data_IF_175336547517
#
_entry.id   IF_175336547517
#
_cell.length_a   1.000
_cell.length_b   1.000
_cell.length_c   1.000
_cell.angle_alpha   90.00
_cell.angle_beta   90.00
_cell.angle_gamma   90.00
#
_symmetry.space_group_name_H-M   'P 1'
#
loop_
_entity.id
_entity.type
_entity.pdbx_description
1 polymer ?
#
# COMPACT_ATOMS: atom_id res chain seq x y z
N UNK A 1 -1.78 -11.84 -65.39
CA UNK A 1 -2.28 -12.51 -64.10
C UNK A 1 -1.44 -11.81 -63.07
N UNK A 2 -1.67 -11.19 -62.41
CA UNK A 2 -1.58 -11.08 -61.19
C UNK A 2 -1.45 -11.38 -59.86
N UNK A 3 0.33 -11.82 -59.80
CA UNK A 3 0.24 -12.87 -58.82
C UNK A 3 1.25 -11.50 -57.46
N UNK A 4 0.53 -11.15 -56.88
CA UNK A 4 1.08 -10.47 -55.24
C UNK A 4 0.02 -10.17 -54.00
N UNK A 5 0.17 -11.23 -53.43
CA UNK A 5 -0.19 -11.18 -52.15
C UNK A 5 0.51 -10.47 -50.94
N UNK A 6 -0.34 -9.46 -50.30
CA UNK A 6 -0.30 -8.65 -49.06
C UNK A 6 -1.37 -8.51 -47.97
N UNK A 7 -1.18 -9.78 -47.68
CA UNK A 7 -1.79 -9.12 -45.97
C UNK A 7 -0.28 -9.66 -45.01
N UNK A 8 -0.34 -8.25 -44.64
CA UNK A 8 -0.03 -7.91 -43.29
C UNK A 8 -1.00 -7.84 -42.26
N UNK A 9 -0.98 -8.48 -41.33
CA UNK A 9 -0.96 -7.96 -40.07
C UNK A 9 -2.25 -7.59 -39.35
N UNK A 10 -3.05 -8.40 -39.06
CA UNK A 10 -4.28 -7.66 -37.78
C UNK A 10 -3.01 -8.03 -36.36
N UNK A 11 -2.47 -7.72 -36.25
CA UNK A 11 -2.04 -7.67 -34.74
C UNK A 11 -1.46 -5.94 -34.15
N UNK A 12 -2.70 -5.40 -33.44
CA UNK A 12 -2.23 -4.77 -32.28
C UNK A 12 -3.29 -5.67 -31.52
N UNK A 13 -3.26 -6.79 -31.12
CA UNK A 13 -4.18 -6.95 -29.45
C UNK A 13 -4.09 -6.29 -28.33
N UNK A 14 -5.24 -5.44 -28.22
CA UNK A 14 -4.96 -5.58 -26.43
C UNK A 14 -3.86 -4.96 -25.80
N UNK A 15 -3.99 -3.99 -24.92
CA UNK A 15 -3.69 -3.99 -23.32
C UNK A 15 -3.43 -2.53 -23.30
N UNK A 16 -4.92 -1.48 -22.58
CA UNK A 16 -4.67 -0.73 -21.47
C UNK A 16 -5.83 -1.08 -20.87
N UNK A 17 -6.69 -2.07 -20.16
CA UNK A 17 -7.16 -2.37 -19.43
C UNK A 17 -6.30 -2.21 -18.34
N UNK A 18 -5.39 -1.36 -17.85
CA UNK A 18 -5.05 -1.02 -16.11
C UNK A 18 -5.97 -1.23 -15.35
N UNK A 19 -5.84 -2.85 -14.74
CA UNK A 19 -6.25 -3.63 -13.78
C UNK A 19 -6.56 -2.38 -12.49
N UNK A 20 -8.10 -1.94 -12.32
CA UNK A 20 -8.34 -0.99 -11.22
C UNK A 20 -7.90 -1.66 -9.94
N UNK A 21 -6.94 -3.06 -9.86
CA UNK A 21 -6.73 -3.31 -8.71
C UNK A 21 -5.31 -3.31 -8.36
N UNK A 22 -4.62 -2.50 -9.04
CA UNK A 22 -3.45 -1.86 -8.86
C UNK A 22 -3.31 -0.26 -8.41
N UNK A 23 -4.67 0.27 -8.38
CA UNK A 23 -5.19 1.85 -7.99
C UNK A 23 -5.55 1.14 -6.41
N UNK A 24 -6.13 0.10 -6.06
CA UNK A 24 -6.85 -0.07 -5.05
C UNK A 24 -5.39 -0.40 -3.88
N UNK A 25 -4.41 -1.46 -4.68
CA UNK A 25 -3.37 -1.61 -3.88
C UNK A 25 -2.20 -0.56 -3.58
N UNK A 26 -2.31 0.64 -4.53
CA UNK A 26 -1.71 1.80 -4.20
C UNK A 26 -2.44 2.87 -3.03
N UNK A 27 -3.60 2.65 -2.94
CA UNK A 27 -4.69 3.62 -2.04
C UNK A 27 -4.34 2.80 -0.50
N UNK A 28 -4.49 1.58 -0.72
CA UNK A 28 -3.94 0.43 0.35
C UNK A 28 -2.92 -0.84 1.01
N UNK A 29 -2.10 -0.49 2.02
CA UNK A 29 -0.76 -1.20 2.12
C UNK A 29 -1.10 -1.82 3.06
N UNK A 30 -1.01 -2.95 3.69
CA UNK A 30 -0.46 -3.97 4.69
C UNK A 30 1.05 -4.15 4.62
N UNK A 31 1.09 -4.56 6.39
CA UNK A 31 2.42 -5.39 6.63
C UNK A 31 2.73 -5.59 8.21
N UNK A 32 3.81 -5.89 8.16
CA UNK A 32 3.74 -6.56 9.85
C UNK A 32 5.11 -5.86 10.44
N UNK A 33 6.10 -6.17 11.57
CA UNK A 33 6.82 -5.42 11.82
C UNK A 33 6.69 -5.83 13.57
N UNK A 34 7.70 -6.41 13.85
CA UNK A 34 8.07 -6.72 15.86
C UNK A 34 6.88 -7.91 16.01
N UNK A 35 5.56 -7.53 16.95
CA UNK A 35 4.73 -8.30 17.64
C UNK A 35 3.30 -7.34 16.21
N UNK A 36 3.72 -6.74 15.81
CA UNK A 36 2.16 -5.81 15.20
C UNK A 36 2.05 -6.00 13.80
N UNK A 37 0.79 -6.03 13.07
CA UNK A 37 0.24 -5.84 11.98
C UNK A 37 0.30 -4.32 11.46
N UNK A 38 -0.11 -3.89 10.37
CA UNK A 38 -0.61 -2.31 10.09
C UNK A 38 -1.35 -2.64 8.62
N UNK A 39 -2.43 -1.78 8.69
CA UNK A 39 -3.12 -1.18 7.33
C UNK A 39 -2.85 -0.07 6.99
N UNK A 40 -2.40 0.32 5.91
CA UNK A 40 -2.46 2.08 5.61
C UNK A 40 -3.17 1.99 4.49
N UNK A 41 -3.90 3.26 4.36
CA UNK A 41 -5.19 3.35 3.49
C UNK A 41 -4.91 5.25 3.24
N UNK A 42 -5.06 5.78 1.87
CA UNK A 42 -5.43 6.96 1.83
C UNK A 42 -6.68 7.49 2.13
N UNK A 43 -7.19 8.39 2.44
CA UNK A 43 -8.55 8.88 2.20
C UNK A 43 -8.99 9.17 0.61
N UNK A 44 -10.18 9.41 0.08
CA UNK A 44 -10.97 9.73 -0.94
C UNK A 44 -10.32 10.30 -2.08
N UNK A 45 -9.54 11.77 -0.93
CA UNK A 45 -9.04 12.80 -1.16
C UNK A 45 -8.19 12.91 -1.87
N UNK A 46 -7.31 11.31 -1.14
CA UNK A 46 -5.60 11.21 -1.81
C UNK A 46 -4.92 11.85 -0.74
N UNK A 47 -5.24 12.79 0.28
CA UNK A 47 -4.86 13.93 1.04
C UNK A 47 -4.37 13.78 2.21
N UNK A 48 -5.25 12.71 2.87
CA UNK A 48 -4.62 12.26 4.33
C UNK A 48 -4.64 10.19 4.00
N UNK A 49 -3.50 10.06 4.86
CA UNK A 49 -3.30 8.55 5.27
C UNK A 49 -3.49 8.15 6.70
N UNK A 50 -4.24 7.43 6.50
CA UNK A 50 -4.68 6.10 8.08
C UNK A 50 -4.05 5.44 7.82
N UNK A 51 -2.98 5.15 9.23
CA UNK A 51 -2.43 3.99 9.78
C UNK A 51 -3.13 2.68 10.65
N UNK A 52 -4.02 2.30 10.90
CA UNK A 52 -3.84 1.64 11.65
C UNK A 52 -2.88 0.40 12.07
N UNK A 53 -3.45 -0.13 13.56
CA UNK A 53 -2.63 -1.56 13.56
C UNK A 53 -2.44 -1.87 14.91
N UNK A 54 -2.77 -3.28 14.86
CA UNK A 54 -2.78 -4.46 15.82
C UNK A 54 -2.00 -5.25 16.16
N UNK A 55 -2.11 -6.26 17.27
CA UNK A 55 -1.18 -7.14 17.34
C UNK A 55 -1.39 -8.30 16.18
N UNK A 56 -0.05 -8.92 15.80
CA UNK A 56 -0.18 -10.21 14.64
C UNK A 56 -1.14 -11.28 15.20
N UNK A 57 -1.00 -11.58 16.29
CA UNK A 57 -1.88 -12.83 16.48
C UNK A 57 -3.27 -12.69 16.57
N UNK A 58 -3.74 -11.02 16.44
CA UNK A 58 -5.35 -10.94 16.95
C UNK A 58 -5.85 -10.58 15.46
N UNK A 59 -7.38 -10.99 15.40
CA UNK A 59 -7.87 -10.98 14.47
C UNK A 59 -8.47 -9.33 13.89
N UNK A 60 -8.32 -8.98 12.91
CA UNK A 60 -8.80 -7.75 12.74
C UNK A 60 -10.41 -7.27 12.33
N UNK A 61 -10.84 -8.12 12.45
CA UNK A 61 -12.50 -8.07 12.65
C UNK A 61 -13.49 -8.25 14.14
N UNK A 62 -12.18 -8.22 15.28
CA UNK A 62 -13.07 -7.88 16.40
C UNK A 62 -12.25 -7.13 17.25
N UNK A 63 -11.98 -5.73 16.91
CA UNK A 63 -12.62 -4.50 18.03
C UNK A 63 -11.18 -4.37 18.76
N UNK A 64 -9.89 -4.94 18.87
CA UNK A 64 -8.62 -4.67 19.41
C UNK A 64 -7.73 -3.96 18.41
N UNK A 65 -8.44 -2.90 17.42
CA UNK A 65 -7.42 -1.67 17.01
C UNK A 65 -6.90 -1.02 18.06
N UNK A 66 -5.30 -1.31 18.60
CA UNK A 66 -4.68 -0.52 19.32
C UNK A 66 -4.58 0.85 19.02
N UNK A 67 -4.53 1.33 17.31
CA UNK A 67 -4.71 2.70 17.17
C UNK A 67 -5.17 3.03 15.59
N UNK A 68 -5.72 3.96 15.25
CA UNK A 68 -5.84 4.38 13.89
C UNK A 68 -4.97 5.56 13.77
N UNK A 69 -4.47 6.30 13.16
CA UNK A 69 -3.55 7.49 13.27
C UNK A 69 -3.16 7.99 11.81
N UNK A 70 -3.76 9.20 11.93
CA UNK A 70 -3.55 10.11 10.87
C UNK A 70 -2.63 10.86 10.04
N UNK A 71 -1.68 10.89 9.11
CA UNK A 71 -0.79 10.96 8.50
C UNK A 71 -0.85 12.17 7.10
N UNK A 72 0.06 13.00 6.66
CA UNK A 72 -0.01 13.57 5.62
C UNK A 72 0.82 13.35 4.60
N UNK A 73 1.40 11.67 4.67
CA UNK A 73 1.89 11.22 3.50
C UNK A 73 2.29 9.06 4.17
N UNK A 74 1.93 8.17 3.52
CA UNK A 74 2.24 6.77 3.23
C UNK A 74 3.63 6.94 4.21
N UNK A 75 4.74 7.80 3.39
CA UNK A 75 6.07 7.34 4.06
C UNK A 75 6.33 7.84 6.12
N UNK A 76 5.36 9.10 6.11
CA UNK A 76 5.66 9.47 7.29
C UNK A 76 4.65 8.38 8.25
N UNK A 77 3.49 7.77 8.00
CA UNK A 77 2.94 6.76 8.34
C UNK A 77 3.41 5.73 8.51
N UNK A 78 4.52 4.67 7.53
CA UNK A 78 5.17 3.73 7.61
C UNK A 78 6.51 4.34 8.63
N UNK A 79 7.29 5.39 8.80
CA UNK A 79 8.28 5.57 9.42
C UNK A 79 8.18 5.46 10.86
N UNK A 80 6.23 6.02 11.51
CA UNK A 80 5.94 6.28 12.30
C UNK A 80 5.68 4.63 13.09
N UNK A 81 5.25 3.78 12.01
CA UNK A 81 4.99 2.05 12.82
C UNK A 81 6.43 1.62 12.75
N UNK A 82 7.32 1.55 11.52
CA UNK A 82 9.05 1.34 11.98
C UNK A 82 9.39 1.97 13.30
N UNK A 83 8.94 3.05 13.40
CA UNK A 83 9.81 3.71 15.20
C UNK A 83 9.38 2.98 16.06
N UNK A 84 7.90 3.05 15.91
CA UNK A 84 7.28 2.79 18.03
C UNK A 84 6.96 1.42 18.02
N UNK A 85 6.41 0.84 16.99
CA UNK A 85 6.09 -1.06 16.42
C UNK A 85 7.03 -1.46 16.43
N UNK A 86 7.71 -1.53 15.18
CA UNK A 86 8.26 -2.25 14.55
C UNK A 86 9.91 -2.52 15.05
N UNK A 87 9.78 -1.37 15.90
CA UNK A 87 11.77 -0.73 16.59
C UNK A 87 12.20 -0.77 15.92
N UNK A 88 12.19 -0.99 14.85
CA UNK A 88 13.55 -0.68 13.92
C UNK A 88 14.64 0.98 14.16
N UNK A 89 15.51 0.38 14.21
CA UNK A 89 16.57 1.63 14.15
C UNK A 89 16.73 2.81 12.65
N UNK A 90 15.60 3.41 12.26
CA UNK A 90 15.79 4.09 11.24
C UNK A 90 16.59 5.51 11.68
N UNK A 91 16.95 6.63 11.04
CA UNK A 91 17.34 7.34 11.06
C UNK A 91 16.23 8.69 11.34
N UNK A 92 15.29 8.31 10.56
CA UNK A 92 14.13 9.12 11.31
C UNK A 92 13.51 9.04 12.35
N UNK A 93 14.00 7.94 12.91
CA UNK A 93 13.43 7.50 14.42
C UNK A 93 13.89 8.72 15.34
N UNK A 94 12.91 9.28 16.37
CA UNK A 94 13.19 9.81 17.24
C UNK A 94 14.48 9.32 18.12
N UNK A 95 15.34 9.63 18.53
CA UNK A 95 16.50 9.08 19.06
C UNK A 95 15.92 9.54 20.59
N UNK A 96 16.38 8.10 21.37
CA UNK A 96 15.93 7.83 22.66
C UNK A 96 17.21 8.40 23.23
N UNK A 97 16.69 9.52 23.93
CA UNK A 97 17.64 10.74 25.26
C UNK A 97 17.97 9.75 26.20
#
# INVERSE_FOLDING_TARGET
MLKVAVLPILTVFTLVSVPKTAIADYLTSEGYGGEYRYELWSSDNGKEYHLKIWDKNQDTKKDNVMSVVRFESSRKALNYFDCYYAHKSLPECPKSR
#
